data_IF_801443668352
#
_entry.id   IF_801443668352
#
_cell.length_a   1.000
_cell.length_b   1.000
_cell.length_c   1.000
_cell.angle_alpha   90.00
_cell.angle_beta   90.00
_cell.angle_gamma   90.00
#
_symmetry.space_group_name_H-M   'P 1'
#
loop_
_entity.id
_entity.type
_entity.pdbx_description
1 polymer ?
#
# COMPACT_ATOMS: atom_id res chain seq x y z
N UNK A 1 -17.86 -50.76 8.07
CA UNK A 1 -18.95 -50.40 7.36
C UNK A 1 -19.33 -49.47 6.69
N UNK A 2 -19.60 -49.41 5.66
CA UNK A 2 -20.07 -48.25 4.37
C UNK A 2 -19.46 -46.88 4.36
N UNK A 3 -18.85 -46.65 3.32
CA UNK A 3 -18.89 -46.46 2.07
C UNK A 3 -19.82 -45.60 1.38
N UNK A 4 -19.46 -44.16 1.22
CA UNK A 4 -19.96 -43.42 -0.10
C UNK A 4 -18.88 -42.27 -0.20
N UNK A 5 -17.76 -42.35 -1.22
CA UNK A 5 -18.18 -42.21 -2.56
C UNK A 5 -19.22 -41.13 -3.57
N UNK A 6 -18.72 -40.24 -4.15
CA UNK A 6 -19.24 -39.75 -5.01
C UNK A 6 -18.95 -38.07 -5.44
N UNK A 7 -18.88 -37.22 -5.88
CA UNK A 7 -18.46 -37.01 -7.19
C UNK A 7 -17.89 -36.15 -8.37
N UNK A 8 -16.78 -36.18 -8.71
CA UNK A 8 -16.19 -35.70 -9.46
C UNK A 8 -17.04 -34.56 -10.55
N UNK A 9 -16.59 -33.35 -11.12
CA UNK A 9 -17.84 -32.63 -11.85
C UNK A 9 -16.38 -31.67 -12.58
N UNK A 10 -15.65 -32.48 -13.84
CA UNK A 10 -15.23 -31.47 -14.34
C UNK A 10 -16.18 -30.66 -15.63
N UNK A 11 -15.62 -29.17 -15.18
CA UNK A 11 -16.31 -28.16 -16.44
C UNK A 11 -15.19 -27.74 -17.21
N UNK A 12 -14.95 -27.94 -18.29
CA UNK A 12 -14.25 -27.69 -19.86
C UNK A 12 -14.95 -26.14 -20.20
N UNK A 13 -14.75 -25.11 -19.98
CA UNK A 13 -14.88 -24.01 -20.99
C UNK A 13 -13.93 -23.30 -21.89
N UNK A 14 -14.12 -23.97 -23.19
CA UNK A 14 -13.80 -23.53 -24.31
C UNK A 14 -13.94 -22.46 -24.90
N UNK A 15 -12.44 -21.55 -24.95
CA UNK A 15 -13.15 -20.40 -25.20
C UNK A 15 -12.82 -20.09 -26.72
N UNK A 16 -13.54 -19.90 -28.06
CA UNK A 16 -13.40 -19.74 -29.49
C UNK A 16 -12.33 -18.42 -29.75
N UNK A 17 -11.45 -18.29 -29.89
CA UNK A 17 -11.01 -17.04 -30.49
C UNK A 17 -11.19 -16.94 -31.81
N UNK A 18 -12.11 -15.78 -31.91
CA UNK A 18 -12.10 -15.29 -33.59
C UNK A 18 -11.26 -14.33 -34.12
N UNK A 19 -10.53 -14.96 -35.11
CA UNK A 19 -9.43 -14.05 -35.68
C UNK A 19 -10.19 -13.07 -36.88
N UNK A 20 -10.38 -11.71 -36.72
CA UNK A 20 -11.16 -10.90 -38.04
C UNK A 20 -9.49 -10.66 -38.81
N UNK A 21 -9.52 -10.83 -39.80
CA UNK A 21 -8.67 -10.26 -40.73
C UNK A 21 -8.97 -8.96 -41.19
N UNK A 22 -9.04 -8.19 -41.69
CA UNK A 22 -9.36 -7.16 -42.71
C UNK A 22 -8.02 -6.70 -43.43
N UNK A 23 -7.59 -7.12 -44.64
CA UNK A 23 -6.51 -6.38 -45.73
C UNK A 23 -7.29 -5.47 -46.55
N UNK A 24 -7.15 -4.27 -46.77
CA UNK A 24 -6.90 -4.04 -48.35
C UNK A 24 -7.20 -2.30 -47.61
N UNK A 25 -5.50 -1.34 -48.52
CA UNK A 25 -5.55 -0.70 -49.43
C UNK A 25 -6.73 0.14 -50.02
N UNK A 26 -6.48 1.47 -49.66
CA UNK A 26 -5.73 2.63 -50.37
C UNK A 26 -6.01 3.58 -50.76
N UNK A 27 -5.19 4.58 -51.46
CA UNK A 27 -4.77 5.61 -51.42
C UNK A 27 -5.84 6.85 -51.32
N UNK A 28 -5.25 7.77 -50.62
CA UNK A 28 -4.83 9.10 -52.00
C UNK A 28 -5.49 10.93 -50.71
N UNK A 29 -4.38 11.25 -50.95
CA UNK A 29 -4.10 12.83 -50.37
C UNK A 29 -5.13 13.86 -50.20
N UNK A 30 -4.73 14.34 -49.17
CA UNK A 30 -4.70 15.96 -49.09
C UNK A 30 -5.75 16.22 -48.41
N UNK A 31 -5.09 17.35 -47.10
CA UNK A 31 -5.91 18.61 -46.51
C UNK A 31 -5.88 18.61 -44.81
N UNK A 32 -4.40 19.41 -44.35
CA UNK A 32 -5.12 19.87 -43.02
C UNK A 32 -6.33 20.17 -42.61
N UNK A 33 -6.48 19.31 -41.77
CA UNK A 33 -7.04 20.36 -40.29
C UNK A 33 -6.29 19.62 -38.82
N UNK A 34 -6.07 20.49 -37.95
CA UNK A 34 -5.07 20.00 -36.70
C UNK A 34 -6.11 19.88 -36.05
N UNK A 35 -7.05 18.76 -35.63
CA UNK A 35 -7.96 18.37 -34.75
C UNK A 35 -7.40 17.91 -33.62
N UNK A 36 -6.65 18.41 -32.50
CA UNK A 36 -5.98 18.02 -31.14
C UNK A 36 -7.09 17.24 -30.62
N UNK A 37 -6.93 16.08 -31.07
CA UNK A 37 -7.83 14.94 -29.92
C UNK A 37 -7.36 15.24 -28.77
N UNK A 38 -7.45 15.82 -27.83
CA UNK A 38 -7.04 16.12 -26.42
C UNK A 38 -8.01 14.44 -26.02
N UNK A 39 -6.52 13.26 -25.89
CA UNK A 39 -6.91 12.22 -25.38
C UNK A 39 -8.02 12.47 -23.67
N UNK A 40 -8.53 12.53 -23.84
CA UNK A 40 -9.08 12.16 -22.75
C UNK A 40 -8.56 10.98 -21.78
N UNK A 41 -7.80 11.41 -21.03
CA UNK A 41 -7.49 10.80 -19.87
C UNK A 41 -8.32 9.64 -19.40
N UNK A 42 -8.95 8.64 -19.07
CA UNK A 42 -9.47 7.96 -18.35
C UNK A 42 -8.81 8.04 -17.09
N UNK A 43 -9.38 8.81 -16.10
CA UNK A 43 -9.07 8.69 -14.94
C UNK A 43 -9.16 7.16 -14.19
N UNK A 44 -8.98 6.18 -14.78
CA UNK A 44 -9.57 5.02 -13.73
C UNK A 44 -8.68 5.84 -12.25
N UNK A 45 -9.81 5.11 -11.14
CA UNK A 45 -8.81 5.70 -9.87
C UNK A 45 -8.14 4.48 -9.82
N UNK A 46 -6.84 4.93 -10.09
CA UNK A 46 -5.29 4.28 -9.11
C UNK A 46 -5.94 3.78 -8.29
N UNK A 47 -5.71 2.63 -7.72
CA UNK A 47 -5.22 1.75 -5.91
C UNK A 47 -4.54 2.37 -5.55
N UNK A 48 -4.43 3.23 -4.24
CA UNK A 48 -2.69 3.83 -3.39
C UNK A 48 -2.08 2.57 -3.77
N UNK A 49 -0.42 2.65 -3.96
CA UNK A 49 0.06 1.50 -4.04
C UNK A 49 1.31 2.32 -3.25
N UNK A 50 1.52 1.26 -2.19
CA UNK A 50 2.86 1.43 -1.39
C UNK A 50 4.22 1.22 -1.96
N UNK A 51 5.40 2.23 -2.19
CA UNK A 51 6.61 1.99 -2.72
C UNK A 51 7.31 2.04 -1.54
N UNK A 52 8.69 1.52 -2.06
CA UNK A 52 10.07 1.76 -1.15
C UNK A 52 10.10 3.63 -0.25
N UNK A 53 9.22 4.51 -1.05
CA UNK A 53 9.43 5.58 -1.15
C UNK A 53 8.42 6.21 -0.23
N UNK A 54 7.25 5.38 -0.35
CA UNK A 54 5.85 6.21 0.57
C UNK A 54 5.09 5.98 -0.36
N UNK A 55 4.35 7.06 -0.21
CA UNK A 55 2.53 6.97 -0.76
C UNK A 55 2.47 8.10 -1.45
N UNK A 56 2.86 8.22 -3.04
CA UNK A 56 3.12 9.58 -3.64
C UNK A 56 1.65 10.69 -3.68
N UNK A 57 2.00 11.53 -3.26
CA UNK A 57 2.76 12.60 -3.15
C UNK A 57 3.68 12.54 -1.81
N UNK A 58 2.94 11.63 -0.63
CA UNK A 58 3.36 11.69 0.69
C UNK A 58 4.74 10.14 0.81
N UNK A 59 5.86 10.88 0.55
CA UNK A 59 7.11 10.04 0.39
C UNK A 59 7.93 10.92 1.18
N UNK A 60 9.49 9.67 1.42
CA UNK A 60 10.33 9.99 2.51
C UNK A 60 11.10 11.33 1.95
N UNK A 61 11.48 12.26 2.93
CA UNK A 61 12.00 13.45 2.67
C UNK A 61 11.36 14.51 1.79
N UNK A 62 9.68 14.04 1.57
CA UNK A 62 9.03 14.94 1.23
C UNK A 62 9.49 16.46 2.79
N UNK A 63 8.43 17.65 1.88
CA UNK A 63 8.12 18.21 3.24
C UNK A 63 6.62 18.29 3.28
N UNK A 64 6.04 18.01 4.84
CA UNK A 64 4.57 17.68 4.86
C UNK A 64 3.75 18.72 4.54
N UNK A 65 4.39 20.46 4.78
CA UNK A 65 3.65 21.35 4.90
C UNK A 65 3.44 21.96 3.28
N UNK A 66 4.01 21.16 2.62
CA UNK A 66 4.24 21.60 0.79
C UNK A 66 3.00 20.58 0.49
N UNK A 67 2.46 19.74 1.04
CA UNK A 67 1.33 18.15 0.76
C UNK A 67 -0.08 19.05 0.74
N UNK A 68 -0.96 18.76 -0.26
CA UNK A 68 -2.41 18.79 -0.28
C UNK A 68 -3.32 18.82 0.98
N UNK A 69 -4.09 19.52 0.93
CA UNK A 69 -4.91 19.03 1.88
C UNK A 69 -5.77 17.73 1.70
N UNK A 70 -6.39 17.42 0.65
CA UNK A 70 -6.40 16.24 -0.24
C UNK A 70 -6.16 15.98 -1.61
N UNK A 71 -5.83 14.20 -1.68
CA UNK A 71 -5.18 14.13 -2.65
C UNK A 71 -6.27 12.74 -3.48
N UNK A 72 -7.22 13.23 -4.64
CA UNK A 72 -8.19 12.49 -5.19
C UNK A 72 -7.47 10.88 -5.00
N UNK A 73 -8.01 9.97 -4.94
CA UNK A 73 -7.51 8.52 -5.03
C UNK A 73 -6.84 8.01 -3.78
N UNK A 74 -6.42 8.46 -3.03
CA UNK A 74 -5.11 8.42 -1.93
C UNK A 74 -5.58 8.83 -0.47
N UNK A 75 -6.51 10.29 -0.21
CA UNK A 75 -7.01 10.68 0.92
C UNK A 75 -7.54 12.13 0.53
N UNK A 76 -8.49 12.00 1.69
CA UNK A 76 -9.73 13.17 1.62
C UNK A 76 -9.49 14.67 2.48
N UNK A 77 -8.84 13.90 3.64
CA UNK A 77 -8.14 15.06 4.71
C UNK A 77 -6.82 14.54 5.14
N UNK A 78 -5.91 15.57 5.84
CA UNK A 78 -5.03 15.38 6.51
C UNK A 78 -5.47 15.61 8.20
N UNK A 79 -4.48 15.49 9.19
CA UNK A 79 -4.68 16.23 10.44
C UNK A 79 -3.73 15.78 11.13
N UNK A 80 -2.45 16.82 11.83
CA UNK A 80 -2.12 16.39 12.42
C UNK A 80 -2.36 16.00 14.00
N UNK A 81 -1.86 14.91 14.55
CA UNK A 81 -1.79 14.73 15.79
C UNK A 81 -0.71 14.82 16.97
N UNK A 82 -0.85 15.43 17.94
CA UNK A 82 0.17 15.93 18.51
C UNK A 82 -0.02 15.02 20.05
N UNK A 83 0.81 14.32 20.61
CA UNK A 83 0.74 13.63 21.69
C UNK A 83 1.19 14.58 22.79
N UNK A 84 -0.24 14.26 24.51
CA UNK A 84 -0.17 15.00 25.26
C UNK A 84 1.31 14.69 26.11
N UNK A 85 1.66 15.90 26.28
CA UNK A 85 3.96 15.36 26.71
C UNK A 85 3.51 15.30 28.37
N UNK A 86 1.59 15.19 29.16
CA UNK A 86 1.59 15.19 30.35
C UNK A 86 1.43 13.24 30.33
N UNK A 87 0.83 12.83 29.00
CA UNK A 87 1.05 11.58 29.44
C UNK A 87 1.70 10.55 29.49
N UNK A 88 1.80 9.84 30.64
CA UNK A 88 2.64 8.70 30.45
C UNK A 88 2.68 7.52 29.35
N UNK A 89 4.13 6.94 29.08
CA UNK A 89 4.53 5.43 28.26
C UNK A 89 2.53 4.75 27.95
N UNK A 90 2.44 4.54 29.19
CA UNK A 90 1.07 3.60 29.28
C UNK A 90 0.10 3.74 28.86
N UNK A 91 0.20 5.59 29.18
CA UNK A 91 -1.39 6.17 28.65
C UNK A 91 -1.45 6.50 27.34
N UNK A 92 -0.47 6.23 26.34
CA UNK A 92 -0.21 6.33 25.49
C UNK A 92 -0.83 4.97 24.37
N UNK A 93 -1.19 5.06 23.65
CA UNK A 93 -1.63 3.58 22.89
C UNK A 93 -0.12 3.11 22.21
N UNK A 94 -0.17 1.96 22.12
CA UNK A 94 0.90 0.98 21.16
C UNK A 94 1.29 1.67 19.99
N UNK A 95 0.25 2.32 19.13
CA UNK A 95 0.19 2.86 17.63
C UNK A 95 -0.24 4.01 17.29
N UNK A 96 -0.42 4.46 18.56
CA UNK A 96 -0.57 6.42 18.48
C UNK A 96 0.99 6.65 18.41
N UNK A 97 1.01 7.52 17.20
CA UNK A 97 2.42 8.10 16.86
C UNK A 97 2.17 9.56 16.76
N UNK A 98 2.94 10.50 17.20
CA UNK A 98 2.87 12.12 16.97
C UNK A 98 3.27 11.85 15.12
N UNK A 99 2.31 12.71 14.76
CA UNK A 99 2.34 13.17 13.22
C UNK A 99 1.64 13.58 12.44
N UNK A 100 1.27 12.73 11.23
CA UNK A 100 -0.02 13.46 10.50
C UNK A 100 -0.68 12.11 10.06
N UNK A 101 -1.78 12.08 10.23
CA UNK A 101 -3.21 11.24 10.13
C UNK A 101 -3.57 11.73 9.10
N UNK A 102 -3.74 10.92 8.06
CA UNK A 102 -4.13 11.04 6.60
C UNK A 102 -5.68 10.03 6.43
N UNK A 103 -6.95 10.64 6.12
CA UNK A 103 -8.23 9.81 6.46
C UNK A 103 -9.06 10.18 4.92
N UNK A 104 -9.54 8.73 4.75
CA UNK A 104 -10.79 8.94 3.28
C UNK A 104 -11.76 9.35 3.34
N UNK A 105 -12.30 9.88 2.31
CA UNK A 105 -13.71 10.20 2.45
C UNK A 105 -14.93 9.75 3.71
N UNK A 106 -14.76 8.72 4.48
CA UNK A 106 -15.69 8.37 5.62
C UNK A 106 -15.21 8.70 6.45
N UNK A 107 -13.97 8.84 6.79
CA UNK A 107 -13.35 9.42 8.06
C UNK A 107 -12.65 8.14 8.82
N UNK A 108 -12.40 7.47 8.26
CA UNK A 108 -11.61 6.01 8.32
C UNK A 108 -9.84 6.25 8.13
N UNK A 109 -8.82 5.81 8.95
CA UNK A 109 -7.66 5.89 8.87
C UNK A 109 -7.26 5.42 7.75
N UNK A 110 -6.43 5.64 7.18
CA UNK A 110 -5.87 5.26 5.76
C UNK A 110 -3.90 4.48 6.09
N UNK A 111 -3.24 5.67 6.57
CA UNK A 111 -2.02 6.17 7.17
C UNK A 111 -1.57 7.12 7.60
N UNK A 112 -0.48 6.76 8.80
CA UNK A 112 0.09 8.06 9.11
C UNK A 112 1.91 8.13 8.17
N UNK A 113 2.31 9.57 8.39
CA UNK A 113 3.39 10.09 8.31
C UNK A 113 4.05 10.88 9.65
N UNK A 114 5.53 10.92 10.00
CA UNK A 114 6.26 11.38 10.93
C UNK A 114 7.34 12.31 10.29
N UNK A 115 7.34 13.33 10.70
CA UNK A 115 8.32 14.36 9.99
C UNK A 115 9.54 14.88 10.95
N UNK A 116 10.23 15.15 10.87
CA UNK A 116 11.58 16.00 11.53
C UNK A 116 11.82 17.60 10.49
N UNK A 117 11.63 18.14 11.68
CA UNK A 117 11.49 19.89 10.91
C UNK A 117 10.42 19.40 9.61
N UNK A 118 9.53 19.21 9.30
CA UNK A 118 8.94 19.04 8.50
C UNK A 118 9.14 17.93 6.91
N UNK A 119 10.32 17.40 7.24
CA UNK A 119 10.44 16.06 6.15
C UNK A 119 10.47 15.01 6.37
N UNK A 120 9.14 14.63 5.90
CA UNK A 120 8.80 13.15 6.09
C UNK A 120 9.96 12.32 6.18
N UNK A 121 9.96 11.28 7.43
CA UNK A 121 10.98 10.34 7.87
C UNK A 121 10.50 8.91 7.80
N UNK A 122 9.15 8.71 8.48
CA UNK A 122 8.14 7.67 8.53
C UNK A 122 6.88 7.64 8.15
N UNK A 123 6.77 6.65 7.07
CA UNK A 123 5.08 6.59 6.26
C UNK A 123 4.25 5.16 6.87
N UNK A 124 3.27 4.80 7.96
CA UNK A 124 2.93 3.56 8.34
C UNK A 124 1.18 3.50 7.79
N UNK A 125 1.72 2.26 6.91
CA UNK A 125 -0.27 2.30 6.63
C UNK A 125 -0.51 1.54 7.39
N UNK A 126 -2.25 1.96 7.81
CA UNK A 126 -2.99 1.35 8.47
C UNK A 126 -4.23 0.64 8.16
N UNK A 127 -4.08 1.26 6.79
CA UNK A 127 -5.48 0.52 5.51
C UNK A 127 -5.46 -1.11 4.96
N UNK A 128 -5.85 -1.56 4.92
CA UNK A 128 -6.24 -2.59 4.24
C UNK A 128 -6.38 -2.70 2.35
N UNK A 129 -7.00 -1.35 2.42
CA UNK A 129 -7.11 -1.17 0.80
C UNK A 129 -5.86 -0.57 0.32
N UNK A 130 -4.69 0.01 1.12
CA UNK A 130 -3.47 -0.10 0.41
C UNK A 130 -2.62 -1.11 0.03
N UNK A 131 -1.84 -0.98 -0.95
CA UNK A 131 -1.05 -2.58 -1.45
C UNK A 131 0.16 -2.66 -2.00
N UNK A 132 1.05 -2.73 -1.62
CA UNK A 132 2.78 -2.56 -2.41
C UNK A 132 2.16 -3.14 -3.77
N UNK A 133 3.25 -2.86 -4.51
CA UNK A 133 3.29 -3.45 -6.07
C UNK A 133 3.13 -4.60 -6.40
N UNK A 134 3.67 -5.57 -5.23
CA UNK A 134 3.46 -6.84 -5.61
C UNK A 134 2.40 -7.61 -4.56
N UNK A 135 1.31 -6.53 -4.47
CA UNK A 135 -0.29 -7.03 -3.46
C UNK A 135 0.40 -7.32 -2.09
N UNK A 136 1.11 -7.12 -1.38
CA UNK A 136 1.46 -7.67 0.14
C UNK A 136 0.34 -6.19 0.67
N UNK A 137 -0.59 -6.61 1.31
CA UNK A 137 -1.48 -5.43 2.37
C UNK A 137 -1.83 -5.94 3.52
N UNK A 138 -2.42 -5.04 4.52
CA UNK A 138 -2.36 -5.36 5.61
C UNK A 138 -3.83 -6.95 5.83
N UNK A 139 -4.00 -7.68 6.77
CA UNK A 139 -4.77 -8.93 6.59
C UNK A 139 -4.11 -10.14 5.88
N UNK A 140 -3.27 -10.07 5.50
CA UNK A 140 -2.66 -10.78 4.55
C UNK A 140 -2.10 -12.17 5.49
N UNK A 141 -1.93 -13.55 5.61
CA UNK A 141 -1.17 -14.07 6.56
C UNK A 141 0.41 -14.28 5.96
N UNK A 142 1.23 -14.62 7.23
CA UNK A 142 2.64 -14.16 7.04
C UNK A 142 2.63 -15.23 5.60
N UNK A 143 2.38 -16.52 6.00
CA UNK A 143 2.89 -17.45 5.19
C UNK A 143 2.89 -16.89 3.73
N UNK A 144 1.28 -16.50 3.06
CA UNK A 144 0.81 -15.73 1.50
C UNK A 144 1.99 -14.48 1.47
N UNK A 145 2.74 -13.50 2.50
CA UNK A 145 3.48 -12.50 2.15
C UNK A 145 4.55 -13.37 1.78
N UNK A 146 5.02 -14.20 2.95
CA UNK A 146 6.53 -14.92 2.29
C UNK A 146 6.84 -15.87 0.87
N UNK A 147 5.05 -15.93 0.07
CA UNK A 147 5.40 -16.50 -0.76
C UNK A 147 5.65 -15.48 -2.14
N UNK A 148 5.83 -14.11 -1.72
CA UNK A 148 5.79 -12.92 -2.80
C UNK A 148 7.53 -13.42 -3.36
N UNK A 149 7.74 -12.81 -4.06
CA UNK A 149 9.33 -13.22 -4.42
C UNK A 149 10.11 -11.97 -3.65
N UNK A 150 10.69 -11.97 -2.86
CA UNK A 150 11.94 -10.89 -2.35
C UNK A 150 11.59 -10.70 -0.74
N UNK A 151 10.17 -11.42 -0.51
CA UNK A 151 9.97 -11.50 1.02
C UNK A 151 11.11 -11.98 2.03
N UNK A 152 11.55 -11.27 3.09
CA UNK A 152 12.36 -12.31 4.45
C UNK A 152 11.53 -11.64 5.81
N UNK A 153 11.73 -13.33 6.29
CA UNK A 153 11.44 -13.13 7.82
C UNK A 153 12.59 -12.53 8.42
N UNK A 154 12.08 -11.18 8.87
CA UNK A 154 12.96 -10.50 10.47
C UNK A 154 12.66 -11.34 11.76
N UNK A 155 13.69 -12.13 12.19
CA UNK A 155 13.00 -12.34 13.49
C UNK A 155 13.76 -11.17 14.76
N UNK A 156 13.21 -11.35 15.61
CA UNK A 156 12.90 -10.36 16.93
C UNK A 156 14.42 -10.57 17.45
N UNK A 157 15.35 -9.40 17.47
CA UNK A 157 16.88 -9.67 18.15
C UNK A 157 16.81 -10.46 19.45
N UNK A 158 17.48 -11.46 20.01
CA UNK A 158 17.66 -12.08 20.83
C UNK A 158 17.57 -11.33 22.11
N UNK A 159 18.20 -10.36 22.05
CA UNK A 159 18.36 -8.96 23.68
C UNK A 159 16.94 -8.38 23.84
N UNK A 160 15.89 -8.32 22.96
CA UNK A 160 15.07 -7.36 22.83
C UNK A 160 13.90 -7.45 23.77
N UNK A 161 13.64 -6.86 24.55
CA UNK A 161 12.40 -6.72 25.67
C UNK A 161 11.53 -7.83 25.05
N UNK A 162 11.13 -7.48 23.55
CA UNK A 162 10.02 -7.67 23.02
C UNK A 162 10.12 -8.69 21.73
N UNK A 163 9.07 -9.96 21.21
CA UNK A 163 9.07 -10.97 20.27
C UNK A 163 8.21 -9.83 18.87
N UNK A 164 8.59 -8.79 18.52
CA UNK A 164 7.74 -8.53 17.18
C UNK A 164 8.82 -9.52 15.96
N UNK A 165 7.67 -9.62 15.04
CA UNK A 165 8.33 -10.45 14.10
C UNK A 165 7.96 -9.49 12.71
N UNK A 166 8.82 -9.06 11.66
CA UNK A 166 8.60 -8.58 10.26
C UNK A 166 8.77 -9.28 9.47
N UNK A 167 8.07 -8.85 8.18
CA UNK A 167 8.45 -9.40 6.99
C UNK A 167 9.18 -8.28 6.01
N UNK A 168 10.18 -8.02 5.50
CA UNK A 168 11.07 -7.60 4.76
C UNK A 168 10.65 -7.61 3.33
N UNK A 169 9.87 -6.37 2.52
CA UNK A 169 10.33 -6.60 1.41
C UNK A 169 10.70 -5.19 0.35
N UNK A 170 11.99 -5.20 -0.18
CA UNK A 170 12.90 -4.35 -0.21
C UNK A 170 12.91 -3.46 1.08
N UNK A 171 12.76 -1.98 0.91
CA UNK A 171 12.60 -0.91 2.22
C UNK A 171 11.34 -1.18 2.89
N UNK A 172 10.25 -1.66 2.35
CA UNK A 172 9.14 -2.14 3.29
C UNK A 172 9.21 -2.95 4.33
N UNK A 173 8.49 -2.42 5.53
CA UNK A 173 8.60 -3.49 6.24
C UNK A 173 7.31 -3.56 6.65
N UNK A 174 6.64 -5.05 7.64
CA UNK A 174 5.52 -5.65 7.75
C UNK A 174 5.41 -5.79 8.74
N UNK A 175 4.87 -5.25 10.09
CA UNK A 175 4.82 -5.62 11.19
C UNK A 175 3.73 -6.85 11.52
N UNK A 176 3.78 -8.42 12.28
CA UNK A 176 3.44 -9.29 12.39
C UNK A 176 2.62 -9.30 13.55
N UNK A 177 1.12 -9.78 13.40
CA UNK A 177 0.18 -9.45 15.19
C UNK A 177 1.20 -10.26 16.00
N UNK A 178 1.60 -9.23 17.21
CA UNK A 178 2.65 -9.67 18.44
C UNK A 178 2.08 -10.63 19.19
N UNK A 179 0.94 -11.41 19.01
CA UNK A 179 -0.05 -12.29 19.63
C UNK A 179 0.68 -13.66 19.07
N UNK A 180 0.53 -13.89 17.90
CA UNK A 180 0.06 -15.13 16.70
C UNK A 180 1.60 -14.74 15.86
N UNK A 181 2.09 -13.94 15.43
CA UNK A 181 2.71 -13.58 14.10
C UNK A 181 1.78 -13.85 13.19
N UNK A 182 1.28 -14.29 12.55
CA UNK A 182 0.37 -15.12 11.73
C UNK A 182 0.06 -14.39 10.64
N UNK A 183 -0.34 -12.32 11.18
CA UNK A 183 -0.86 -12.06 9.84
C UNK A 183 -0.50 -10.38 10.34
N UNK A 184 -0.14 -9.79 8.52
CA UNK A 184 0.49 -8.44 8.52
C UNK A 184 -0.69 -7.37 9.22
N UNK A 185 -0.38 -6.84 10.40
CA UNK A 185 -1.19 -5.71 10.87
C UNK A 185 -0.94 -4.19 11.09
N UNK A 186 0.70 -4.05 10.26
CA UNK A 186 0.59 -2.75 9.23
C UNK A 186 1.94 -2.90 8.74
N UNK A 187 1.93 -1.70 7.45
CA UNK A 187 3.28 -2.18 6.84
C UNK A 187 3.92 -0.42 6.94
N UNK A 188 5.44 -0.56 6.64
CA UNK A 188 5.91 0.91 6.96
C UNK A 188 7.12 1.13 6.11
N UNK A 189 7.79 2.13 5.65
CA UNK A 189 8.70 2.43 4.92
C UNK A 189 9.60 3.83 6.28
N UNK A 190 10.24 3.65 5.92
CA UNK A 190 11.18 4.67 7.33
C UNK A 190 12.53 4.87 6.42
N UNK A 191 13.48 6.36 6.74
CA UNK A 191 14.45 6.50 6.63
C UNK A 191 15.25 7.00 7.43
N UNK A 192 16.31 6.05 8.89
CA UNK A 192 16.46 6.71 9.74
C UNK A 192 17.86 7.84 9.47
N UNK A 193 18.62 8.51 8.08
CA UNK A 193 19.37 9.14 7.77
C UNK A 193 18.68 10.63 8.15
N UNK A 194 17.34 10.94 8.51
CA UNK A 194 16.80 11.96 9.02
C UNK A 194 17.47 12.71 10.53
N UNK A 195 18.21 11.41 11.01
CA UNK A 195 18.45 11.65 12.39
C UNK A 195 19.98 11.60 12.93
N UNK A 196 21.03 11.70 11.81
CA UNK A 196 21.97 12.05 11.54
C UNK A 196 22.57 13.52 11.18
#
# INVERSE_FOLDING_TARGET
MKHHLNHAVAAMVAFLFMACSNTASNQNATSADSATVAAEQVNTPTEPILTEEGLPPVVIGANVNDLPEAVEGLYASKKYHQIDPNLSDEEIGWDEVEGWYFYDKDGELLFTAEDNQGAIYRVIVKSPTIKTAQGAHIGMSRDQVLAIEGAKLIKPHPDADYEIYSIELGKISMTLDAVNAQEVVDMMVFDYSAFE
#
